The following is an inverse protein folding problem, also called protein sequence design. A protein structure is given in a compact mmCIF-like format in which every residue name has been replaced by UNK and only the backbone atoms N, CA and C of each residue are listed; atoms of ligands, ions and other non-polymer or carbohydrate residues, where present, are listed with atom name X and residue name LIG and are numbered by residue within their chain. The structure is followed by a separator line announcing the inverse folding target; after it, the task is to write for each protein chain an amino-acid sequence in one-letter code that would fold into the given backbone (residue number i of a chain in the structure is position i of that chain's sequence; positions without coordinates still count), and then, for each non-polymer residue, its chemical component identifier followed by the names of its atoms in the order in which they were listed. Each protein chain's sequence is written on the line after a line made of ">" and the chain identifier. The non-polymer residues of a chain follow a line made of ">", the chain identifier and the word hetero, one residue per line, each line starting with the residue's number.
data_IF_318431821168
#
_entry.id   IF_318431821168
#
_cell.length_a   1.000
_cell.length_b   1.000
_cell.length_c   1.000
_cell.angle_alpha   90.00
_cell.angle_beta   90.00
_cell.angle_gamma   90.00
#
_symmetry.space_group_name_H-M   'P 1'
#
loop_
_entity.id
_entity.type
_entity.pdbx_description
1 polymer ?
#
# COMPACT_ATOMS: atom_id res chain seq x y z
N UNK A 1 -16.35 30.82 -18.57
CA UNK A 1 -16.01 29.28 -18.44
C UNK A 1 -14.99 28.99 -18.27
N UNK A 2 -14.15 28.23 -17.46
CA UNK A 2 -12.88 28.09 -16.93
C UNK A 2 -12.63 26.47 -17.34
N UNK A 3 -12.02 26.19 -18.43
CA UNK A 3 -11.71 24.66 -18.87
C UNK A 3 -10.42 24.35 -18.10
N UNK A 4 -10.48 23.16 -17.30
CA UNK A 4 -9.50 22.51 -16.46
C UNK A 4 -8.80 21.86 -17.56
N UNK A 5 -7.66 22.25 -17.38
CA UNK A 5 -6.47 21.50 -18.14
C UNK A 5 -6.05 20.26 -17.26
N UNK A 6 -5.30 18.83 -18.04
CA UNK A 6 -4.18 18.55 -17.24
C UNK A 6 -3.14 18.07 -18.15
N UNK A 7 -1.58 18.88 -17.33
CA UNK A 7 -1.06 18.79 -18.01
C UNK A 7 -0.15 17.18 -18.07
N UNK A 8 0.00 16.50 -18.84
CA UNK A 8 0.64 14.99 -18.63
C UNK A 8 2.18 15.50 -19.85
N UNK A 9 3.22 15.07 -18.74
CA UNK A 9 4.88 15.34 -18.95
C UNK A 9 4.97 13.84 -19.68
N UNK A 10 4.94 13.42 -20.80
CA UNK A 10 5.40 12.26 -21.61
C UNK A 10 7.00 12.48 -21.96
N UNK A 11 7.81 11.28 -21.84
CA UNK A 11 9.30 11.63 -21.98
C UNK A 11 9.52 11.34 -23.68
N UNK A 12 10.68 11.97 -24.08
CA UNK A 12 11.00 12.93 -25.03
C UNK A 12 11.52 11.50 -26.39
N UNK A 13 10.88 11.46 -27.83
CA UNK A 13 11.50 10.46 -28.61
C UNK A 13 11.19 11.36 -29.62
N UNK A 14 11.54 12.20 -29.88
CA UNK A 14 11.65 13.23 -31.10
C UNK A 14 10.30 13.41 -31.61
N UNK A 15 9.09 12.98 -31.66
CA UNK A 15 7.67 13.60 -32.45
C UNK A 15 6.93 14.23 -31.70
N UNK A 16 6.17 15.11 -32.64
CA UNK A 16 5.48 16.07 -31.95
C UNK A 16 4.32 15.84 -30.98
N UNK A 17 3.97 16.40 -30.08
CA UNK A 17 2.61 16.02 -29.74
C UNK A 17 1.78 16.38 -29.63
N UNK A 18 0.64 15.50 -30.68
CA UNK A 18 -0.61 15.78 -30.59
C UNK A 18 -1.34 15.57 -29.57
N UNK A 19 -2.16 16.91 -29.10
CA UNK A 19 -3.29 16.74 -27.43
C UNK A 19 -4.52 15.80 -27.91
N UNK A 20 -4.81 14.82 -27.78
CA UNK A 20 -5.64 13.69 -27.71
C UNK A 20 -6.37 14.25 -26.84
N UNK A 21 -8.01 14.54 -26.99
CA UNK A 21 -8.53 14.66 -26.41
C UNK A 21 -9.79 13.45 -25.86
N UNK A 22 -8.72 12.55 -25.07
CA UNK A 22 -9.33 11.82 -24.18
C UNK A 22 -10.25 12.14 -23.62
N UNK A 23 -11.99 12.53 -24.01
CA UNK A 23 -13.51 12.53 -23.04
C UNK A 23 -13.05 11.50 -21.43
N UNK A 24 -12.24 11.75 -20.84
CA UNK A 24 -12.71 10.70 -19.20
C UNK A 24 -14.11 10.67 -19.24
N UNK A 25 -14.24 9.10 -19.48
CA UNK A 25 -15.28 9.11 -18.94
C UNK A 25 -15.07 8.94 -17.88
N UNK A 26 -15.87 9.54 -16.39
CA UNK A 26 -15.41 9.73 -15.01
C UNK A 26 -16.21 8.06 -14.80
N UNK A 27 -15.57 7.80 -14.71
CA UNK A 27 -15.62 5.96 -14.06
C UNK A 27 -15.59 6.84 -12.35
N UNK A 28 -16.55 6.66 -11.50
CA UNK A 28 -16.09 6.75 -9.91
C UNK A 28 -15.42 5.79 -10.04
N UNK A 29 -14.44 5.36 -9.06
CA UNK A 29 -14.25 4.04 -8.82
C UNK A 29 -15.08 3.28 -8.04
N UNK A 30 -15.58 2.40 -8.30
CA UNK A 30 -16.52 1.35 -8.24
C UNK A 30 -16.19 0.65 -6.97
N UNK A 31 -15.77 1.48 -5.73
CA UNK A 31 -15.46 1.09 -4.68
C UNK A 31 -16.18 -0.18 -4.42
N UNK A 32 -15.63 -1.61 -4.44
CA UNK A 32 -16.72 -2.65 -4.61
C UNK A 32 -17.25 -3.01 -3.01
N UNK A 33 -16.18 -2.58 -1.92
CA UNK A 33 -16.42 -2.65 -0.75
C UNK A 33 -17.83 -1.71 -0.05
N UNK A 34 -18.47 -2.00 0.91
CA UNK A 34 -19.29 -0.89 1.55
C UNK A 34 -18.43 -0.99 2.86
N UNK A 35 -18.52 0.67 3.47
CA UNK A 35 -17.91 0.72 4.78
C UNK A 35 -17.84 -0.41 5.83
N UNK A 36 -19.00 -0.86 6.14
CA UNK A 36 -19.01 -2.33 6.96
C UNK A 36 -18.31 -3.63 6.21
N UNK A 37 -17.90 -3.65 4.48
CA UNK A 37 -17.50 -4.59 4.19
C UNK A 37 -16.01 -4.88 3.94
N UNK A 38 -14.76 -3.32 4.60
CA UNK A 38 -13.79 -3.85 4.56
C UNK A 38 -13.15 -4.40 5.97
N UNK A 39 -13.46 -5.53 5.92
CA UNK A 39 -12.93 -6.77 7.07
C UNK A 39 -11.39 -7.06 6.76
N UNK A 40 -10.90 -8.06 7.65
CA UNK A 40 -9.59 -8.32 7.54
C UNK A 40 -9.33 -8.85 6.60
N UNK A 41 -10.06 -9.82 5.57
CA UNK A 41 -10.02 -10.63 4.45
C UNK A 41 -9.69 -9.63 3.04
N UNK A 42 -10.39 -8.72 3.15
CA UNK A 42 -9.97 -7.50 2.07
C UNK A 42 -9.06 -6.65 1.94
N UNK A 43 -8.14 -6.63 3.26
CA UNK A 43 -7.15 -6.55 3.48
C UNK A 43 -5.60 -7.26 3.07
N UNK A 44 -5.92 -8.45 3.43
CA UNK A 44 -5.07 -9.89 3.31
C UNK A 44 -5.17 -10.40 1.87
N UNK A 45 -6.53 -10.17 1.05
CA UNK A 45 -6.08 -10.16 -0.23
C UNK A 45 -5.73 -9.25 -1.44
N UNK A 46 -5.54 -7.72 -0.39
CA UNK A 46 -4.67 -7.22 -1.39
C UNK A 46 -3.30 -7.45 -1.21
N UNK A 47 -2.76 -7.86 0.20
CA UNK A 47 -1.39 -8.07 0.45
C UNK A 47 -0.88 -9.28 -0.51
N UNK A 48 -2.44 -10.33 -0.39
CA UNK A 48 -1.54 -11.45 -1.40
C UNK A 48 -1.64 -11.17 -3.22
N UNK A 49 -2.02 -10.42 -3.35
CA UNK A 49 -2.20 -10.20 -4.79
C UNK A 49 -1.06 -9.17 -4.78
N UNK A 50 -0.27 -8.10 -3.99
CA UNK A 50 0.96 -7.08 -3.78
C UNK A 50 1.91 -8.30 -3.87
N UNK A 51 1.64 -9.49 -3.02
CA UNK A 51 2.87 -10.66 -2.73
C UNK A 51 3.47 -11.28 -4.14
N UNK A 52 2.13 -11.35 -5.31
CA UNK A 52 2.43 -11.94 -6.47
C UNK A 52 2.98 -10.79 -7.25
N UNK A 53 2.83 -9.85 -7.26
CA UNK A 53 3.41 -9.15 -8.12
C UNK A 53 5.26 -8.92 -8.01
N UNK A 54 5.54 -9.38 -7.35
CA UNK A 54 6.92 -9.01 -6.91
C UNK A 54 7.20 -7.51 -6.68
N UNK A 55 8.73 -7.44 -5.85
CA UNK A 55 9.31 -6.32 -5.47
C UNK A 55 9.50 -5.54 -6.48
N UNK A 56 9.23 -3.85 -5.96
CA UNK A 56 10.01 -2.94 -7.15
C UNK A 56 8.98 -2.32 -7.65
N UNK A 57 9.60 -1.14 -8.70
CA UNK A 57 8.63 -0.14 -9.50
C UNK A 57 7.15 -1.05 -10.54
N UNK A 58 7.89 -2.24 -11.04
CA UNK A 58 7.37 -2.63 -11.27
C UNK A 58 6.05 -3.23 -11.00
N UNK A 59 6.30 -3.67 -9.70
CA UNK A 59 4.57 -3.89 -8.93
C UNK A 59 3.99 -2.94 -8.44
N UNK A 60 4.23 -1.84 -8.74
CA UNK A 60 3.19 -0.82 -8.09
C UNK A 60 2.63 -0.18 -9.50
N UNK A 61 2.21 -1.15 -10.50
CA UNK A 61 0.98 -0.82 -11.94
C UNK A 61 -0.40 -1.27 -11.29
N UNK A 62 -0.29 -0.87 -9.69
CA UNK A 62 -2.14 -1.45 -9.17
C UNK A 62 -2.35 0.15 -9.27
N UNK A 63 -3.26 0.32 -10.59
CA UNK A 63 -4.23 1.33 -10.33
C UNK A 63 -4.67 1.45 -9.05
N UNK A 64 -5.07 2.79 -8.98
CA UNK A 64 -6.39 2.81 -7.55
C UNK A 64 -7.64 2.46 -8.09
N UNK A 65 -7.71 2.47 -9.69
CA UNK A 65 -9.27 2.03 -9.87
C UNK A 65 -9.28 0.51 -10.05
N UNK A 66 -8.33 -0.23 -10.00
CA UNK A 66 -8.42 -1.37 -10.47
C UNK A 66 -8.12 -2.26 -9.20
N UNK A 67 -7.27 -1.94 -8.38
CA UNK A 67 -7.39 -2.37 -6.33
C UNK A 67 -6.81 -1.06 -5.76
N UNK A 68 -8.12 -0.76 -4.99
CA UNK A 68 -7.77 0.58 -3.98
C UNK A 68 -7.11 0.09 -3.09
N UNK A 69 -7.35 -0.80 -2.46
CA UNK A 69 -7.04 -1.31 -0.92
C UNK A 69 -5.43 -1.71 -0.85
N UNK A 70 -5.06 -2.37 -2.34
CA UNK A 70 -3.04 -2.90 -2.38
C UNK A 70 -2.65 -1.47 -2.78
N UNK A 71 -3.69 -0.75 -3.57
CA UNK A 71 -2.92 0.96 -3.55
C UNK A 71 -2.43 1.69 -2.47
N UNK A 72 -3.44 1.61 -1.47
CA UNK A 72 -3.48 2.11 -0.25
C UNK A 72 -2.13 1.73 0.41
N UNK A 73 -2.01 0.34 0.68
CA UNK A 73 -1.55 -0.63 1.54
C UNK A 73 0.25 0.01 1.26
N UNK A 74 0.56 0.22 0.03
CA UNK A 74 1.84 0.66 -1.10
C UNK A 74 1.82 1.92 -0.53
N UNK A 75 0.77 3.25 -0.70
CA UNK A 75 1.10 4.12 -0.97
C UNK A 75 1.29 5.28 0.69
N UNK A 76 0.49 4.26 1.26
CA UNK A 76 0.73 5.30 2.91
C UNK A 76 2.11 5.58 3.80
N UNK A 77 1.97 6.14 4.01
CA UNK A 77 3.53 6.95 5.10
C UNK A 77 3.22 6.07 6.10
N UNK A 78 2.91 5.72 6.58
CA UNK A 78 3.49 4.29 7.74
C UNK A 78 3.98 3.25 7.21
N UNK A 79 4.45 2.34 8.00
CA UNK A 79 4.94 1.51 7.88
C UNK A 79 4.04 0.45 8.13
N UNK A 80 3.85 -0.50 7.31
CA UNK A 80 2.75 -1.82 7.20
C UNK A 80 3.87 -3.39 6.94
N UNK A 81 3.36 -3.81 7.76
CA UNK A 81 4.13 -5.25 7.84
C UNK A 81 3.26 -6.17 8.45
N UNK A 82 2.98 -7.49 7.34
CA UNK A 82 2.31 -8.32 7.35
C UNK A 82 3.31 -9.86 7.26
N UNK A 83 3.22 -10.42 8.76
CA UNK A 83 4.41 -11.95 9.23
C UNK A 83 3.63 -12.65 9.47
N UNK A 84 3.94 -14.12 9.07
CA UNK A 84 3.21 -15.12 9.85
C UNK A 84 3.75 -15.34 11.56
N UNK A 85 3.10 -16.37 11.70
CA UNK A 85 3.57 -16.22 13.48
C UNK A 85 4.53 -17.27 13.48
N UNK A 86 5.10 -17.99 12.35
CA UNK A 86 6.82 -18.22 12.78
C UNK A 86 7.71 -17.21 11.71
N UNK A 87 7.61 -15.95 11.42
CA UNK A 87 8.21 -14.78 11.41
C UNK A 87 8.35 -14.53 9.96
N UNK A 88 8.14 -14.98 8.76
CA UNK A 88 8.13 -14.79 7.66
C UNK A 88 7.47 -13.74 6.88
N UNK A 89 8.28 -13.18 6.57
CA UNK A 89 7.26 -11.76 6.09
C UNK A 89 6.66 -12.18 4.75
N UNK A 90 5.73 -12.07 4.95
CA UNK A 90 4.61 -12.15 3.53
C UNK A 90 4.62 -10.77 2.80
N UNK A 91 4.61 -9.38 3.42
CA UNK A 91 3.76 -8.11 2.91
C UNK A 91 4.86 -7.31 3.69
N UNK A 92 6.46 -6.26 3.01
CA UNK A 92 6.22 -5.05 3.35
C UNK A 92 6.00 -3.90 2.39
N UNK A 93 5.24 -2.90 3.04
CA UNK A 93 5.17 -1.61 2.25
C UNK A 93 6.98 -0.96 1.76
N UNK A 94 7.17 0.24 1.17
CA UNK A 94 8.35 0.20 0.90
C UNK A 94 9.18 1.49 2.21
N UNK A 95 8.06 2.02 3.05
CA UNK A 95 8.02 2.96 3.92
C UNK A 95 8.63 1.40 5.53
N UNK A 96 8.42 0.29 5.41
CA UNK A 96 8.61 -0.77 6.50
C UNK A 96 9.54 -1.26 5.70
N UNK A 97 9.75 -1.44 4.76
CA UNK A 97 11.22 -1.96 3.88
C UNK A 97 12.65 -1.09 4.29
N UNK A 98 12.33 0.01 4.22
CA UNK A 98 13.31 1.39 4.59
C UNK A 98 13.58 1.65 6.04
N UNK A 99 12.72 1.17 6.72
CA UNK A 99 12.43 0.99 8.24
C UNK A 99 13.50 -0.09 8.81
N UNK A 100 13.67 -1.19 8.14
CA UNK A 100 14.20 -2.70 8.15
C UNK A 100 13.52 -3.26 9.22
N UNK A 101 11.78 -3.09 8.88
CA UNK A 101 11.28 -3.66 10.33
C UNK A 101 11.29 -4.80 10.55
N UNK A 102 11.22 -5.99 9.30
CA UNK A 102 11.23 -7.40 9.34
C UNK A 102 11.96 -7.64 10.14
N UNK A 103 13.41 -6.82 10.39
CA UNK A 103 14.56 -7.01 11.26
C UNK A 103 14.19 -7.09 12.66
N UNK A 104 13.54 -6.66 13.47
CA UNK A 104 12.55 -6.08 14.61
C UNK A 104 12.06 -7.17 15.05
N UNK A 105 12.37 -8.09 15.69
CA UNK A 105 11.35 -8.86 17.05
C UNK A 105 9.79 -8.68 16.93
N UNK A 106 8.52 -8.93 16.21
CA UNK A 106 7.79 -9.27 16.98
C UNK A 106 7.25 -8.55 18.25
N UNK A 107 6.60 -7.22 18.47
CA UNK A 107 6.44 -7.25 19.74
C UNK A 107 4.61 -6.78 19.47
N UNK A 108 3.91 -6.64 20.74
CA UNK A 108 2.74 -5.89 20.69
C UNK A 108 2.33 -4.85 20.17
N UNK A 109 3.55 -3.91 21.15
CA UNK A 109 3.67 -2.84 21.11
C UNK A 109 5.26 -2.63 20.94
N UNK A 110 5.66 -1.45 20.69
CA UNK A 110 6.87 -0.41 20.50
C UNK A 110 7.18 0.94 20.28
N UNK A 111 8.12 1.60 21.00
CA UNK A 111 8.47 2.89 20.39
C UNK A 111 9.31 2.89 19.87
N UNK A 112 9.94 3.75 18.82
CA UNK A 112 11.21 3.43 18.27
C UNK A 112 11.55 4.89 17.62
N UNK A 113 13.01 5.19 17.25
CA UNK A 113 13.23 6.54 16.72
C UNK A 113 13.75 5.75 15.23
N UNK A 114 13.17 6.57 14.16
CA UNK A 114 13.87 6.57 12.87
C UNK A 114 13.65 7.95 12.29
N UNK A 115 14.58 8.17 11.40
CA UNK A 115 15.49 9.18 11.10
C UNK A 115 14.81 10.74 12.13
N UNK A 116 15.35 10.80 12.93
CA UNK A 116 15.12 11.63 13.84
C UNK A 116 13.93 12.04 14.70
N UNK A 117 13.09 11.19 14.29
CA UNK A 117 11.34 11.13 13.93
C UNK A 117 10.79 9.94 15.49
N UNK A 118 9.84 10.22 16.01
CA UNK A 118 9.57 9.19 17.36
C UNK A 118 8.81 8.18 16.65
N UNK A 119 8.30 7.12 16.56
CA UNK A 119 6.85 5.98 16.03
C UNK A 119 6.87 5.40 17.18
N UNK A 120 5.41 4.85 17.18
CA UNK A 120 4.90 3.48 17.42
C UNK A 120 4.38 2.64 16.93
N UNK A 121 4.83 1.57 17.24
CA UNK A 121 4.56 0.32 16.29
C UNK A 121 3.46 -0.70 17.38
N UNK A 122 2.30 -1.10 16.67
CA UNK A 122 1.24 -1.53 17.49
C UNK A 122 0.72 -3.37 16.04
N UNK A 123 0.95 -4.11 17.04
CA UNK A 123 0.59 -4.99 16.49
C UNK A 123 -0.58 -6.11 16.68
N UNK A 124 -1.03 -6.57 15.72
CA UNK A 124 -2.18 -7.12 16.01
C UNK A 124 -2.21 -8.67 15.21
N UNK A 125 -2.74 -9.68 16.19
CA UNK A 125 -3.11 -11.12 15.44
C UNK A 125 -3.90 -11.19 14.98
N UNK A 126 -4.28 -11.72 13.55
CA UNK A 126 -5.28 -12.08 13.16
C UNK A 126 -5.27 -13.46 12.55
N UNK A 127 -6.29 -14.37 12.62
CA UNK A 127 -6.54 -15.56 11.69
C UNK A 127 -6.97 -15.11 10.29
N UNK A 128 -6.25 -15.99 9.13
CA UNK A 128 -6.76 -16.03 8.05
C UNK A 128 -6.73 -17.38 7.04
N UNK A 129 -8.23 -17.81 6.86
CA UNK A 129 -8.11 -18.69 6.31
C UNK A 129 -7.23 -20.20 7.56
N UNK A 130 -6.11 -21.07 6.98
CA UNK A 130 -5.96 -21.74 7.85
C UNK A 130 -4.36 -21.22 8.65
N UNK A 131 -3.90 -19.71 8.30
CA UNK A 131 -2.99 -19.30 8.79
C UNK A 131 -3.30 -18.34 9.82
N UNK A 132 -2.11 -18.37 11.06
CA UNK A 132 -1.98 -16.88 11.69
C UNK A 132 -0.94 -15.95 11.55
N UNK A 133 -1.36 -14.72 11.14
CA UNK A 133 -0.83 -13.58 10.83
C UNK A 133 -0.79 -12.55 11.84
N UNK A 134 0.29 -11.94 12.03
CA UNK A 134 0.48 -10.64 12.76
C UNK A 134 0.45 -9.74 11.48
N UNK A 135 -0.16 -8.37 11.89
CA UNK A 135 -0.42 -7.27 11.43
C UNK A 135 0.59 -6.19 12.03
N UNK A 136 1.67 -5.86 11.42
CA UNK A 136 2.14 -4.87 12.21
C UNK A 136 1.88 -2.83 11.67
N UNK A 137 1.92 -2.04 12.54
CA UNK A 137 1.70 -0.48 11.56
C UNK A 137 2.61 -0.28 12.80
N UNK A 138 3.57 0.59 11.86
CA UNK A 138 4.44 1.69 12.59
C UNK A 138 4.12 2.80 12.16
N UNK A 139 3.28 3.79 12.89
CA UNK A 139 3.04 5.26 12.97
C UNK A 139 3.67 6.53 13.42
N UNK A 140 3.89 7.39 12.86
CA UNK A 140 4.90 8.64 13.51
C UNK A 140 3.81 8.93 14.73
N UNK A 141 4.25 9.56 15.78
CA UNK A 141 3.87 9.73 17.24
C UNK A 141 3.91 11.46 16.65
N UNK A 142 2.90 12.29 16.58
CA UNK A 142 2.67 13.74 16.83
C UNK A 142 2.96 14.24 18.22
#
# INVERSE_FOLDING_TARGET
>A
MAGRYRILLLEDSGGALVPVSRRSRRRRPAFPYSREALGWGVLLEAVERLRRQGPGPEGWRISLQDDPVAFLLDSVADAILVRSDVGEVIYANPVAERMALSERSAASFERFQWDGLEYERRSLQCRWRHRRLILEVASRIL
#
